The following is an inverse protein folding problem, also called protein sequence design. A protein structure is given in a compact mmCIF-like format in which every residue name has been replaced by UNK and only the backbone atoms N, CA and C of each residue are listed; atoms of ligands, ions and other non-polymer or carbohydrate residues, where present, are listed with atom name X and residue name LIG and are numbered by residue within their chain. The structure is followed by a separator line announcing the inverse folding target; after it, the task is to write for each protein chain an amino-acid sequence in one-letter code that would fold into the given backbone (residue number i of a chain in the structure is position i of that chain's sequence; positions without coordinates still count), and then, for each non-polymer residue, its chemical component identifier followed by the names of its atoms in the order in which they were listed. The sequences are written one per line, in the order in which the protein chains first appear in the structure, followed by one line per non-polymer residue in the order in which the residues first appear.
data_IF_318948242338
#
_entry.id   IF_318948242338
#
_cell.length_a   1.000
_cell.length_b   1.000
_cell.length_c   1.000
_cell.angle_alpha   90.00
_cell.angle_beta   90.00
_cell.angle_gamma   90.00
#
_symmetry.space_group_name_H-M   'P 1'
#
loop_
_entity.id
_entity.type
_entity.pdbx_description
1 polymer ?
#
# COMPACT_ATOMS: atom_id res chain seq x y z
N UNK A 1 -14.15 -8.75 21.57
CA UNK A 1 -13.41 -9.93 20.99
C UNK A 1 -12.49 -9.61 20.45
N UNK A 2 -11.00 -10.39 19.61
CA UNK A 2 -9.70 -10.39 19.10
C UNK A 2 -10.33 -10.83 17.52
N UNK A 3 -10.09 -9.86 16.40
CA UNK A 3 -10.15 -11.02 15.09
C UNK A 3 -9.60 -12.26 14.56
N UNK A 4 -8.77 -11.93 15.52
CA UNK A 4 -7.96 -13.72 15.46
C UNK A 4 -8.77 -14.78 16.15
N UNK A 5 -9.35 -14.53 17.16
CA UNK A 5 -10.32 -15.21 17.89
C UNK A 5 -10.70 -15.76 17.16
N UNK A 6 -11.80 -14.40 16.19
CA UNK A 6 -12.48 -15.00 15.41
C UNK A 6 -12.01 -15.71 14.63
N UNK A 7 -11.26 -15.77 13.65
CA UNK A 7 -11.07 -16.74 12.29
C UNK A 7 -10.47 -17.70 13.16
N UNK A 8 -10.00 -17.86 13.93
CA UNK A 8 -9.45 -19.37 14.46
C UNK A 8 -10.90 -20.37 15.22
N UNK A 9 -11.63 -19.66 15.51
CA UNK A 9 -13.25 -19.77 15.80
C UNK A 9 -13.99 -20.49 14.48
N UNK A 10 -13.84 -19.54 13.33
CA UNK A 10 -14.47 -19.92 12.32
C UNK A 10 -13.73 -20.98 11.44
N UNK A 11 -12.45 -21.01 11.57
CA UNK A 11 -11.64 -22.56 11.11
C UNK A 11 -11.66 -23.14 11.71
N UNK A 12 -11.31 -23.37 13.20
CA UNK A 12 -12.22 -24.84 14.22
C UNK A 12 -13.32 -25.08 13.56
N UNK A 13 -14.68 -24.18 13.64
CA UNK A 13 -15.88 -24.79 13.26
C UNK A 13 -15.82 -25.30 12.10
N UNK A 14 -15.17 -24.94 11.16
CA UNK A 14 -14.92 -25.14 9.84
C UNK A 14 -14.31 -27.05 9.52
N UNK A 15 -13.67 -27.40 10.15
CA UNK A 15 -12.52 -27.86 10.38
C UNK A 15 -13.99 -29.11 11.21
N UNK A 16 -14.48 -29.04 12.19
CA UNK A 16 -15.10 -29.98 13.10
C UNK A 16 -16.63 -30.30 12.19
N UNK A 17 -16.54 -29.49 11.47
CA UNK A 17 -17.80 -29.87 10.44
C UNK A 17 -17.22 -30.46 9.51
N UNK A 18 -16.52 -30.49 9.05
CA UNK A 18 -15.60 -31.35 7.62
C UNK A 18 -15.39 -33.06 8.20
N UNK A 19 -14.74 -33.00 9.59
CA UNK A 19 -14.25 -33.94 10.07
C UNK A 19 -15.50 -34.99 10.56
N UNK A 20 -16.53 -34.28 11.04
CA UNK A 20 -18.36 -34.80 11.25
C UNK A 20 -18.50 -35.33 9.67
N UNK A 21 -18.66 -34.91 8.64
CA UNK A 21 -19.27 -34.94 7.49
C UNK A 21 -18.51 -36.18 6.76
N UNK A 22 -17.25 -36.18 7.06
CA UNK A 22 -16.20 -37.74 6.49
C UNK A 22 -16.78 -38.68 7.30
N UNK A 23 -16.87 -38.19 8.92
CA UNK A 23 -17.08 -39.39 9.71
C UNK A 23 -18.31 -40.40 9.12
N UNK A 24 -19.19 -39.41 8.22
CA UNK A 24 -20.63 -39.76 8.19
C UNK A 24 -20.96 -40.26 6.88
N UNK A 25 -19.39 -40.82 6.13
CA UNK A 25 -19.55 -41.08 4.66
C UNK A 25 -20.02 -40.35 3.78
N UNK A 26 -20.36 -38.69 4.45
CA UNK A 26 -21.31 -37.95 3.38
C UNK A 26 -20.19 -36.69 2.57
N UNK A 27 -19.61 -37.44 1.85
CA UNK A 27 -18.37 -37.15 0.88
C UNK A 27 -18.49 -35.80 -0.31
N UNK A 28 -19.83 -36.01 -0.49
CA UNK A 28 -20.56 -35.09 -1.78
C UNK A 28 -20.76 -33.56 -0.84
N UNK A 29 -21.20 -33.65 0.46
CA UNK A 29 -21.24 -32.52 1.01
C UNK A 29 -20.78 -31.92 2.11
N UNK A 30 -19.18 -33.14 2.24
CA UNK A 30 -17.68 -32.50 2.44
C UNK A 30 -16.84 -31.71 1.75
N UNK A 31 -17.21 -32.75 0.52
CA UNK A 31 -16.40 -31.65 -1.18
C UNK A 31 -16.91 -30.46 -1.49
N UNK A 32 -17.44 -30.04 -1.19
CA UNK A 32 -18.95 -29.08 -1.46
C UNK A 32 -18.70 -28.30 -0.47
N UNK A 33 -18.29 -27.68 0.84
CA UNK A 33 -18.02 -27.21 2.22
C UNK A 33 -16.37 -26.87 1.88
N UNK A 34 -15.67 -28.07 1.14
CA UNK A 34 -14.37 -27.84 1.11
C UNK A 34 -14.00 -26.80 -0.23
N UNK A 35 -14.60 -27.24 -0.93
CA UNK A 35 -14.93 -25.91 -2.23
C UNK A 35 -14.96 -24.57 -1.89
N UNK A 36 -15.75 -24.75 -0.99
CA UNK A 36 -16.49 -23.16 -0.87
C UNK A 36 -15.46 -22.29 0.14
N UNK A 37 -14.49 -23.23 1.07
CA UNK A 37 -13.83 -22.69 1.52
C UNK A 37 -12.36 -21.88 1.05
N UNK A 38 -11.92 -23.05 -0.10
CA UNK A 38 -10.96 -23.09 -1.27
C UNK A 38 -11.07 -21.27 -1.63
N UNK A 39 -12.28 -21.49 -2.43
CA UNK A 39 -12.95 -20.36 -3.16
C UNK A 39 -12.95 -19.20 -2.15
N UNK A 40 -13.11 -19.18 -0.91
CA UNK A 40 -13.15 -18.14 -0.11
C UNK A 40 -11.36 -17.69 0.00
N UNK A 41 -10.91 -18.38 0.24
CA UNK A 41 -9.35 -18.09 0.97
C UNK A 41 -8.77 -17.65 -0.92
N UNK A 42 -9.04 -17.93 -1.57
CA UNK A 42 -8.35 -17.52 -3.23
C UNK A 42 -9.39 -16.06 -3.11
N UNK A 43 -10.33 -15.69 -2.97
CA UNK A 43 -11.14 -14.44 -3.06
C UNK A 43 -9.91 -13.23 -1.97
N UNK A 44 -10.02 -14.10 -0.30
CA UNK A 44 -9.07 -13.19 0.21
C UNK A 44 -7.60 -13.05 -0.14
N UNK A 45 -7.25 -13.90 -0.83
CA UNK A 45 -5.69 -13.66 -1.18
C UNK A 45 -5.77 -12.70 -2.73
N UNK A 46 -6.22 -12.98 -3.46
CA UNK A 46 -7.01 -12.02 -4.38
C UNK A 46 -6.94 -10.40 -4.21
N UNK A 47 -7.83 -9.94 -3.17
CA UNK A 47 -7.60 -9.17 -2.34
C UNK A 47 -6.64 -8.44 -2.14
N UNK A 48 -5.66 -8.90 -0.89
CA UNK A 48 -4.47 -8.83 -0.15
C UNK A 48 -3.35 -8.38 -1.84
N UNK A 49 -3.40 -9.62 -2.47
CA UNK A 49 -2.58 -9.09 -3.72
C UNK A 49 -2.84 -7.61 -4.64
N UNK A 50 -3.97 -7.35 -4.52
CA UNK A 50 -4.49 -6.39 -5.38
C UNK A 50 -3.69 -5.21 -4.61
N UNK A 51 -4.15 -4.79 -3.29
CA UNK A 51 -4.39 -4.12 -2.69
C UNK A 51 -2.28 -3.62 -2.77
N UNK A 52 -1.58 -4.87 -2.29
CA UNK A 52 -0.32 -4.56 -2.87
C UNK A 52 0.20 -3.77 -4.04
N UNK A 53 0.00 -4.37 -5.05
CA UNK A 53 -0.24 -3.79 -6.71
C UNK A 53 -0.63 -2.19 -6.16
N UNK A 54 -1.57 -1.68 -6.19
CA UNK A 54 -1.67 -0.53 -5.91
C UNK A 54 -1.04 0.46 -5.15
N UNK A 55 -0.47 -0.23 -3.58
CA UNK A 55 0.25 0.43 -3.02
C UNK A 55 2.05 0.69 -3.45
N UNK A 56 2.18 -0.52 -4.81
CA UNK A 56 3.61 -0.21 -5.97
C UNK A 56 2.73 1.32 -6.88
N UNK A 57 2.08 1.28 -6.95
CA UNK A 57 1.02 2.41 -8.21
C UNK A 57 1.09 3.23 -7.45
N UNK A 58 0.92 3.37 -5.87
CA UNK A 58 0.76 4.64 -5.46
C UNK A 58 2.53 5.07 -5.17
N UNK A 59 3.14 4.28 -4.84
CA UNK A 59 5.09 4.69 -4.96
C UNK A 59 5.43 5.11 -6.22
N UNK A 60 4.77 4.61 -7.67
CA UNK A 60 4.66 5.07 -8.80
C UNK A 60 4.58 6.84 -9.04
N UNK A 61 3.52 7.11 -8.36
CA UNK A 61 2.99 7.94 -8.44
C UNK A 61 3.67 9.41 -7.33
N UNK A 62 4.17 8.83 -6.71
CA UNK A 62 4.73 9.77 -5.79
C UNK A 62 6.52 9.95 -6.49
N UNK A 63 6.62 8.96 -6.56
CA UNK A 63 8.06 9.17 -7.24
C UNK A 63 8.02 9.93 -8.88
N UNK A 64 7.29 9.85 -9.49
CA UNK A 64 6.41 10.55 -10.27
C UNK A 64 6.44 11.95 -9.74
N UNK A 65 5.39 12.42 -9.06
CA UNK A 65 5.26 13.53 -8.19
C UNK A 65 6.68 14.16 -8.07
N UNK A 66 7.70 14.05 -7.41
CA UNK A 66 8.83 14.08 -6.91
C UNK A 66 9.87 14.46 -7.97
N UNK A 67 9.54 13.37 -8.84
CA UNK A 67 10.30 13.79 -10.84
C UNK A 67 10.46 15.08 -10.88
N UNK A 68 9.14 16.02 -11.05
CA UNK A 68 8.51 16.73 -11.55
C UNK A 68 8.93 18.08 -10.34
N UNK A 69 8.61 17.66 -9.23
CA UNK A 69 8.98 18.74 -8.62
C UNK A 69 10.73 19.40 -8.52
N UNK A 70 11.08 18.30 -8.61
CA UNK A 70 13.04 18.55 -8.77
C UNK A 70 13.23 18.73 -9.83
N UNK A 71 12.78 18.45 -10.90
CA UNK A 71 13.02 19.04 -11.99
C UNK A 71 12.66 20.76 -12.53
N UNK A 72 11.31 20.87 -11.80
CA UNK A 72 11.28 22.78 -11.90
C UNK A 72 12.17 23.15 -10.58
N UNK A 73 12.71 22.46 -9.64
CA UNK A 73 13.45 23.03 -8.75
C UNK A 73 14.88 23.38 -9.71
N UNK A 74 15.58 22.52 -10.27
CA UNK A 74 16.33 22.80 -11.22
C UNK A 74 16.57 23.65 -11.97
N UNK A 75 15.69 24.04 -12.65
CA UNK A 75 15.29 24.64 -13.67
C UNK A 75 14.90 25.64 -12.90
N UNK A 76 14.52 26.16 -12.06
CA UNK A 76 14.76 27.64 -11.40
C UNK A 76 15.83 28.25 -11.09
N UNK A 77 16.87 27.16 -10.13
CA UNK A 77 18.14 27.45 -9.78
C UNK A 77 19.28 27.65 -11.24
N UNK A 78 18.84 27.12 -11.96
CA UNK A 78 19.71 27.46 -13.87
C UNK A 78 19.19 28.75 -14.09
N UNK A 79 18.25 29.43 -14.30
CA UNK A 79 17.21 29.99 -14.53
C UNK A 79 18.07 31.68 -13.40
N UNK A 80 18.11 31.41 -12.24
CA UNK A 80 19.22 32.38 -11.11
C UNK A 80 20.74 32.47 -11.45
N UNK A 81 20.81 31.51 -12.47
CA UNK A 81 22.56 32.05 -12.32
C UNK A 81 23.16 30.85 -11.73
N UNK A 82 22.24 29.70 -10.98
CA UNK A 82 23.22 28.72 -10.32
C UNK A 82 24.68 27.69 -11.42
N UNK A 83 24.80 26.63 -10.68
CA UNK A 83 25.59 25.94 -11.55
C UNK A 83 24.99 25.13 -12.47
N UNK A 84 24.69 25.15 -13.97
CA UNK A 84 24.44 25.23 -14.90
C UNK A 84 24.26 23.20 -15.31
N UNK A 85 25.91 23.08 -14.86
CA UNK A 85 26.66 21.77 -15.57
C UNK A 85 25.45 20.43 -14.51
N UNK A 86 25.77 21.34 -13.15
CA UNK A 86 25.40 20.20 -12.27
C UNK A 86 23.79 19.95 -12.09
N UNK A 87 22.75 21.16 -12.37
CA UNK A 87 21.31 20.89 -12.36
C UNK A 87 21.07 20.52 -13.57
N UNK A 88 21.49 20.50 -14.91
CA UNK A 88 21.75 19.51 -16.11
C UNK A 88 21.31 17.90 -16.14
N UNK A 89 22.85 17.85 -14.93
CA UNK A 89 22.62 16.34 -14.63
C UNK A 89 22.32 15.83 -13.51
N UNK A 90 21.81 16.22 -12.61
CA UNK A 90 20.55 16.39 -11.97
C UNK A 90 19.12 15.73 -12.78
N UNK A 91 19.21 16.50 -13.60
CA UNK A 91 17.90 16.32 -14.56
C UNK A 91 17.79 15.41 -14.97
N UNK A 92 18.84 15.00 -15.68
CA UNK A 92 19.42 13.63 -16.45
C UNK A 92 19.15 12.40 -15.79
N UNK A 93 19.48 12.73 -14.40
CA UNK A 93 19.76 11.77 -13.36
C UNK A 93 17.98 11.07 -13.07
N UNK A 94 17.44 11.99 -12.63
CA UNK A 94 15.50 12.05 -12.56
C UNK A 94 14.89 11.62 -13.62
N UNK A 95 15.26 12.31 -14.98
CA UNK A 95 14.72 11.20 -16.36
C UNK A 95 15.23 10.10 -16.83
N UNK A 96 16.18 9.74 -15.83
CA UNK A 96 16.54 8.31 -16.65
C UNK A 96 16.00 7.59 -15.14
N UNK A 97 15.59 8.07 -14.50
CA UNK A 97 14.51 7.44 -12.88
C UNK A 97 15.64 7.03 -11.82
N UNK A 98 16.28 7.90 -11.72
CA UNK A 98 17.83 7.57 -11.07
C UNK A 98 17.52 8.74 -9.77
N UNK A 99 16.69 8.15 -8.84
CA UNK A 99 16.16 9.49 -7.56
C UNK A 99 17.25 9.12 -6.19
N UNK A 100 17.31 10.63 -5.88
CA UNK A 100 17.53 11.02 -4.70
C UNK A 100 17.32 10.46 -3.27
N UNK A 101 15.77 10.23 -3.80
CA UNK A 101 14.80 9.44 -2.87
C UNK A 101 14.46 7.79 -3.05
N UNK A 102 14.01 7.15 -2.04
CA UNK A 102 12.49 6.03 -2.65
C UNK A 102 12.08 6.22 -1.56
N UNK A 103 11.09 4.82 -2.21
CA UNK A 103 9.85 4.43 -1.54
C UNK A 103 10.06 3.06 -1.67
N UNK A 104 9.67 2.41 0.09
CA UNK A 104 9.51 0.76 0.10
C UNK A 104 8.76 0.44 1.09
N UNK A 105 7.97 -0.63 0.84
CA UNK A 105 6.84 -1.20 1.42
C UNK A 105 6.90 -2.01 3.06
N UNK A 106 7.05 -1.72 3.64
CA UNK A 106 7.27 -2.53 4.90
C UNK A 106 5.99 -3.32 5.27
N UNK A 107 6.19 -4.33 5.59
CA UNK A 107 4.96 -5.09 5.78
C UNK A 107 4.82 -5.46 7.69
N UNK A 108 4.21 -4.76 8.38
CA UNK A 108 3.38 -5.29 9.87
C UNK A 108 2.66 -6.37 9.13
N UNK A 109 1.82 -6.41 10.61
CA UNK A 109 0.34 -7.56 10.74
C UNK A 109 -0.72 -6.91 10.63
N UNK A 110 -1.16 -5.78 10.51
CA UNK A 110 -2.13 -5.62 10.00
C UNK A 110 -2.13 -4.60 8.75
N UNK A 111 -1.06 -3.73 8.40
CA UNK A 111 -0.95 -2.40 7.43
C UNK A 111 0.23 -2.50 7.15
N UNK A 112 0.58 -2.43 5.63
CA UNK A 112 1.47 -2.00 4.69
C UNK A 112 1.86 -0.46 5.52
N UNK A 113 2.78 -0.33 5.44
CA UNK A 113 3.91 0.83 5.44
C UNK A 113 4.55 1.29 4.00
N UNK A 114 4.23 2.19 3.75
CA UNK A 114 5.22 3.07 2.56
C UNK A 114 5.71 4.16 3.60
N UNK A 115 6.99 3.64 3.07
CA UNK A 115 8.45 4.38 3.97
C UNK A 115 8.82 4.84 3.21
N UNK A 116 9.00 6.38 2.99
CA UNK A 116 9.74 7.22 2.51
C UNK A 116 11.74 7.24 2.80
N UNK A 117 11.81 7.33 2.00
CA UNK A 117 13.82 6.93 1.92
C UNK A 117 14.68 8.06 1.55
N UNK A 118 14.95 8.77 2.81
CA UNK A 118 16.35 10.08 1.94
C UNK A 118 17.21 9.72 1.33
N UNK A 119 18.54 10.38 0.60
CA UNK A 119 19.18 10.30 0.25
C UNK A 119 20.32 9.55 1.31
N UNK A 120 20.03 10.23 2.50
CA UNK A 120 21.00 9.84 3.66
C UNK A 120 20.38 7.91 3.96
N UNK A 121 19.36 7.54 3.61
CA UNK A 121 19.31 6.41 3.77
C UNK A 121 17.98 6.33 5.38
N UNK A 122 17.03 7.57 5.85
CA UNK A 122 16.53 7.30 7.00
C UNK A 122 15.45 7.36 6.26
N UNK A 123 14.74 6.87 7.04
CA UNK A 123 13.44 5.96 6.96
C UNK A 123 12.40 6.92 7.60
N UNK A 124 11.14 7.28 6.87
CA UNK A 124 10.12 8.27 7.90
C UNK A 124 8.88 7.65 6.90
N UNK A 125 7.81 7.24 8.01
CA UNK A 125 6.31 6.92 7.24
C UNK A 125 5.26 7.91 6.43
N UNK A 126 5.82 7.57 4.97
CA UNK A 126 4.46 8.38 4.34
C UNK A 126 3.82 7.98 4.57
N UNK A 127 2.46 6.70 4.51
CA UNK A 127 1.11 6.67 5.13
C UNK A 127 0.95 5.15 5.22
N UNK A 128 0.23 4.29 6.03
CA UNK A 128 -0.28 2.88 6.51
C UNK A 128 -1.56 2.65 5.26
N UNK A 129 -1.44 1.63 4.37
CA UNK A 129 -2.53 1.00 3.88
C UNK A 129 -3.13 -0.40 4.88
N UNK A 130 -4.16 -0.40 5.09
CA UNK A 130 -4.49 -1.55 5.75
C UNK A 130 -4.84 -2.65 4.56
N UNK A 131 -4.49 -4.24 4.91
CA UNK A 131 -4.06 -5.10 4.69
C UNK A 131 -5.63 -5.74 3.97
N UNK A 132 -6.09 -5.78 4.67
CA UNK A 132 -7.91 -6.01 4.25
C UNK A 132 -8.66 -5.45 3.58
N UNK A 133 -8.38 -4.12 4.05
CA UNK A 133 -9.69 -3.01 3.55
C UNK A 133 -9.11 -2.48 2.24
N UNK A 134 -7.95 -2.04 2.55
CA UNK A 134 -7.29 -1.04 1.52
C UNK A 134 -7.27 0.32 1.70
N UNK A 135 -7.94 0.75 3.03
CA UNK A 135 -7.79 1.93 3.15
C UNK A 135 -6.74 2.62 3.59
N UNK A 136 -6.23 3.57 3.38
CA UNK A 136 -5.03 4.54 3.32
C UNK A 136 -5.52 5.44 4.88
N UNK A 137 -4.31 5.85 5.29
CA UNK A 137 -3.61 6.16 7.00
C UNK A 137 -2.91 7.21 6.43
N UNK A 138 -3.07 8.46 7.20
CA UNK A 138 -2.24 9.55 7.35
C UNK A 138 -1.27 8.92 8.33
N UNK A 139 0.48 8.81 8.88
CA UNK A 139 1.49 8.38 9.83
C UNK A 139 0.70 9.81 10.58
N UNK A 140 0.38 8.66 12.13
CA UNK A 140 0.53 9.89 13.17
C UNK A 140 2.06 9.82 13.81
N UNK A 141 2.41 8.41 13.77
CA UNK A 141 3.76 8.04 14.59
C UNK A 141 4.30 6.71 13.52
N UNK A 142 5.83 6.93 13.47
CA UNK A 142 6.54 5.47 13.03
C UNK A 142 6.03 4.27 13.56
N UNK A 143 4.71 4.29 14.08
CA UNK A 143 4.28 3.00 14.80
C UNK A 143 2.72 2.63 14.38
N UNK A 144 1.74 3.88 14.06
CA UNK A 144 0.32 4.37 14.04
C UNK A 144 0.23 4.96 13.16
N UNK A 145 -1.47 4.89 12.73
CA UNK A 145 -1.76 5.59 11.85
C UNK A 145 -2.44 6.65 12.55
N UNK A 146 -2.52 7.79 11.87
CA UNK A 146 -3.98 8.74 12.41
C UNK A 146 -5.75 8.44 12.36
N UNK A 147 -6.23 8.79 13.25
CA UNK A 147 -7.40 8.41 13.03
C UNK A 147 -8.08 9.27 11.33
N UNK A 148 -8.95 8.44 10.96
CA UNK A 148 -9.81 8.39 9.57
C UNK A 148 -9.28 8.02 8.73
N UNK A 149 -9.87 7.47 7.99
CA UNK A 149 -9.40 7.06 6.62
C UNK A 149 -9.30 8.38 5.44
N UNK A 150 -8.40 8.35 4.70
CA UNK A 150 -8.48 9.05 3.79
C UNK A 150 -8.91 8.50 2.58
N UNK A 151 -8.35 7.42 2.03
CA UNK A 151 -8.73 6.81 0.35
C UNK A 151 -9.13 5.67 0.97
N UNK A 152 -10.07 4.35 -0.12
CA UNK A 152 -10.37 3.48 -0.34
C UNK A 152 -9.51 3.00 -1.38
N UNK A 153 -8.62 2.00 -1.19
CA UNK A 153 -7.61 1.65 -2.59
C UNK A 153 -8.52 0.32 -3.60
N UNK A 154 -10.04 0.03 -2.88
CA UNK A 154 -10.75 -0.98 -3.68
C UNK A 154 -11.18 -0.02 -4.29
N UNK A 155 -11.72 0.99 -4.01
CA UNK A 155 -12.70 2.24 -4.72
C UNK A 155 -12.28 2.69 -5.90
N UNK A 156 -12.60 2.56 -7.29
CA UNK A 156 -12.11 3.18 -8.33
C UNK A 156 -12.20 4.21 -8.01
N UNK A 157 -13.08 5.19 -7.96
CA UNK A 157 -13.07 6.90 -8.07
C UNK A 157 -12.03 7.29 -6.74
N UNK A 158 -11.63 6.68 -5.53
CA UNK A 158 -11.04 7.09 -4.46
C UNK A 158 -9.20 6.61 -4.76
N UNK A 159 -9.08 5.72 -5.03
CA UNK A 159 -7.71 5.40 -5.86
C UNK A 159 -7.56 6.33 -7.44
N UNK A 160 -8.23 6.38 -8.45
CA UNK A 160 -7.51 7.18 -9.70
C UNK A 160 -7.39 8.75 -8.53
N UNK A 161 -8.15 9.08 -7.69
CA UNK A 161 -8.22 10.34 -7.19
C UNK A 161 -6.87 10.13 -6.58
N UNK A 162 -6.57 9.59 -5.66
CA UNK A 162 -5.10 9.02 -4.60
C UNK A 162 -3.87 9.24 -5.79
N UNK A 163 -4.00 8.07 -7.14
CA UNK A 163 -2.74 8.07 -7.52
C UNK A 163 -2.66 9.61 -9.03
N UNK A 164 -3.63 10.28 -9.37
CA UNK A 164 -3.26 11.37 -9.46
C UNK A 164 -3.17 12.91 -8.77
N UNK A 165 -3.43 12.41 -7.68
CA UNK A 165 -3.45 13.63 -6.50
C UNK A 165 -2.55 13.84 -5.80
N UNK A 166 -1.86 12.39 -5.68
CA UNK A 166 -0.38 11.97 -4.46
C UNK A 166 0.86 12.77 -4.93
N UNK A 167 1.15 13.85 -3.70
CA UNK A 167 2.17 14.50 -3.55
C UNK A 167 3.47 13.87 -2.75
N UNK A 168 4.62 14.10 -3.38
CA UNK A 168 6.02 13.41 -2.69
C UNK A 168 6.07 14.04 -0.81
N UNK A 169 5.40 15.02 -0.28
CA UNK A 169 5.53 15.42 0.84
C UNK A 169 4.30 15.11 1.71
N UNK A 170 2.51 14.55 0.80
CA UNK A 170 1.84 13.81 1.75
C UNK A 170 0.99 14.76 2.19
N UNK A 171 1.12 16.04 1.47
CA UNK A 171 0.14 16.98 1.55
C UNK A 171 -1.21 16.40 1.26
N UNK A 172 -1.51 15.68 0.56
CA UNK A 172 -2.83 15.10 0.19
C UNK A 172 -3.37 14.07 1.04
N UNK A 173 -2.96 13.95 2.34
CA UNK A 173 -3.08 12.78 3.46
C UNK A 173 -3.92 14.01 4.31
N UNK A 174 -4.03 15.26 4.46
CA UNK A 174 -4.57 15.67 5.13
C UNK A 174 -5.56 15.97 4.70
N UNK A 175 -6.96 15.74 6.12
CA UNK A 175 -8.72 16.27 6.02
C UNK A 175 -8.41 17.49 5.79
N UNK A 176 -8.74 18.33 5.12
CA UNK A 176 -9.48 19.50 5.02
C UNK A 176 -10.68 19.50 5.68
#
# INVERSE_FOLDING_TARGET
MNKQTCIDELTATFRDRLDYLICTEDYDSASAIYSEFVAEQDARNTIQLNIVNYCYQLIDALKQNYCDYAIRGHQHSINRGDSLEYHLNAQKDLEAGIFPIDYVIESGRKYHKIMFVDGGGHKSVHCFVDKQTGEVYKSASFKSPAKGVRFDLRLIKDREYLFANADWSGGYLYLR
#
